data_IF_168713071429
#
_entry.id   IF_168713071429
#
_cell.length_a   1.000
_cell.length_b   1.000
_cell.length_c   1.000
_cell.angle_alpha   90.00
_cell.angle_beta   90.00
_cell.angle_gamma   90.00
#
_symmetry.space_group_name_H-M   'P 1'
#
loop_
_entity.id
_entity.type
_entity.pdbx_description
1 polymer ?
#
# COMPACT_ATOMS: atom_id res chain seq x y z
N UNK A 1 -2.95 -13.19 -82.15
CA UNK A 1 -3.50 -13.58 -80.99
C UNK A 1 -2.84 -13.30 -79.76
N UNK A 2 -1.46 -13.07 -80.13
CA UNK A 2 -0.36 -13.23 -78.66
C UNK A 2 -0.40 -11.93 -77.97
N UNK A 3 -1.08 -10.95 -78.30
CA UNK A 3 -0.67 -9.46 -77.32
C UNK A 3 -1.88 -9.88 -75.76
N UNK A 4 -2.51 -10.70 -75.95
CA UNK A 4 -3.06 -10.67 -74.66
C UNK A 4 -2.69 -12.19 -73.65
N UNK A 5 -2.18 -12.69 -73.98
CA UNK A 5 -1.18 -14.03 -73.52
C UNK A 5 0.20 -13.36 -72.90
N UNK A 6 0.98 -12.35 -73.22
CA UNK A 6 1.85 -11.54 -72.73
C UNK A 6 1.65 -10.56 -71.66
N UNK A 7 -0.14 -10.11 -71.87
CA UNK A 7 -0.32 -9.08 -71.05
C UNK A 7 -0.60 -9.88 -69.47
N UNK A 8 -1.04 -10.95 -69.72
CA UNK A 8 -1.66 -12.16 -68.73
C UNK A 8 -0.28 -12.42 -67.99
N UNK A 9 0.57 -13.02 -68.63
CA UNK A 9 1.86 -13.03 -67.87
C UNK A 9 2.46 -12.24 -67.08
N UNK A 10 2.51 -10.88 -67.88
CA UNK A 10 2.96 -9.72 -66.74
C UNK A 10 2.23 -9.12 -65.99
N UNK A 11 1.00 -9.60 -65.74
CA UNK A 11 0.39 -9.45 -64.51
C UNK A 11 0.34 -10.44 -63.44
N UNK A 12 0.34 -11.77 -64.08
CA UNK A 12 0.51 -12.94 -63.24
C UNK A 12 2.29 -12.34 -62.30
N UNK A 13 3.06 -12.04 -63.23
CA UNK A 13 4.14 -11.90 -62.24
C UNK A 13 4.25 -10.75 -61.47
N UNK A 14 3.83 -9.88 -61.79
CA UNK A 14 3.23 -9.01 -61.36
C UNK A 14 2.83 -8.37 -60.12
N UNK A 15 1.52 -9.60 -59.65
CA UNK A 15 0.98 -10.33 -58.79
C UNK A 15 1.77 -11.19 -57.90
N UNK A 16 2.41 -11.89 -58.53
CA UNK A 16 3.24 -13.03 -57.75
C UNK A 16 4.49 -12.27 -57.16
N UNK A 17 5.23 -11.17 -57.57
CA UNK A 17 6.03 -10.70 -57.52
C UNK A 17 5.34 -9.53 -56.03
N UNK A 18 4.69 -8.87 -56.02
CA UNK A 18 3.46 -7.95 -54.64
C UNK A 18 3.35 -9.10 -54.29
N UNK A 19 2.35 -9.95 -53.91
CA UNK A 19 2.30 -10.55 -53.13
C UNK A 19 3.40 -11.43 -52.06
N UNK A 20 4.35 -11.81 -52.77
CA UNK A 20 6.07 -12.11 -51.77
C UNK A 20 5.73 -10.66 -50.59
N UNK A 21 6.01 -9.42 -51.05
CA UNK A 21 6.53 -8.61 -50.16
C UNK A 21 4.68 -8.10 -48.88
N UNK A 22 4.04 -8.31 -49.32
CA UNK A 22 3.17 -8.35 -48.50
C UNK A 22 3.05 -9.65 -47.21
N UNK A 23 2.57 -10.78 -47.60
CA UNK A 23 3.17 -12.01 -47.45
C UNK A 23 4.46 -11.70 -45.89
N UNK A 24 5.32 -11.04 -46.68
CA UNK A 24 6.53 -10.77 -45.43
C UNK A 24 6.50 -9.40 -44.73
N UNK A 25 5.77 -9.12 -44.89
CA UNK A 25 5.33 -7.70 -43.97
C UNK A 25 4.17 -8.48 -42.57
N UNK A 26 3.33 -9.17 -43.67
CA UNK A 26 2.54 -10.02 -42.27
C UNK A 26 3.11 -10.56 -41.64
N UNK A 27 4.16 -11.58 -41.92
CA UNK A 27 4.93 -12.50 -40.84
C UNK A 27 5.84 -11.80 -39.63
N UNK A 28 6.44 -10.44 -40.34
CA UNK A 28 7.00 -9.83 -39.15
C UNK A 28 5.90 -8.93 -38.37
N UNK A 29 5.09 -8.08 -38.31
CA UNK A 29 3.87 -8.03 -37.79
C UNK A 29 3.86 -9.19 -36.63
N UNK A 30 3.24 -10.27 -37.14
CA UNK A 30 3.24 -11.57 -36.63
C UNK A 30 4.39 -11.55 -34.92
N UNK A 31 5.70 -11.77 -35.79
CA UNK A 31 6.50 -12.17 -35.19
C UNK A 31 6.87 -11.08 -34.09
N UNK A 32 6.79 -9.71 -34.31
CA UNK A 32 6.68 -8.67 -33.16
C UNK A 32 5.50 -8.84 -32.30
N UNK A 33 4.61 -8.78 -32.82
CA UNK A 33 3.21 -9.38 -31.52
C UNK A 33 3.57 -9.84 -30.75
N UNK A 34 4.51 -11.55 -31.51
CA UNK A 34 4.60 -12.72 -30.68
C UNK A 34 5.62 -12.45 -29.50
N UNK A 35 6.51 -11.87 -30.35
CA UNK A 35 7.84 -11.51 -29.00
C UNK A 35 7.64 -11.00 -27.80
N UNK A 36 6.56 -9.50 -28.15
CA UNK A 36 6.10 -9.05 -26.85
C UNK A 36 4.84 -9.46 -26.12
N UNK A 37 4.28 -10.54 -26.70
CA UNK A 37 3.43 -11.05 -25.97
C UNK A 37 4.10 -12.47 -25.36
N UNK A 38 5.17 -12.60 -25.98
CA UNK A 38 6.28 -13.90 -25.31
C UNK A 38 6.95 -13.07 -24.04
N UNK A 39 7.56 -12.26 -24.27
CA UNK A 39 8.30 -10.88 -23.67
C UNK A 39 7.34 -10.61 -22.08
N UNK A 40 6.41 -10.26 -22.39
CA UNK A 40 5.23 -9.89 -21.19
C UNK A 40 5.24 -11.44 -20.11
N UNK A 41 5.38 -12.21 -20.52
CA UNK A 41 4.64 -13.75 -20.36
C UNK A 41 5.94 -14.19 -19.79
N UNK A 42 7.06 -13.89 -20.19
CA UNK A 42 8.79 -14.15 -19.84
C UNK A 42 8.77 -13.77 -18.51
N UNK A 43 8.40 -12.09 -18.47
CA UNK A 43 8.31 -11.42 -17.25
C UNK A 43 7.73 -11.72 -16.26
N UNK A 44 6.21 -11.90 -16.34
CA UNK A 44 5.64 -12.71 -15.78
C UNK A 44 5.95 -14.03 -15.03
N UNK A 45 6.23 -15.23 -15.64
CA UNK A 45 6.42 -16.33 -14.80
C UNK A 45 7.77 -15.91 -14.53
N UNK A 46 9.17 -14.95 -14.96
CA UNK A 46 10.06 -14.65 -13.88
C UNK A 46 10.38 -14.15 -12.31
N UNK A 47 8.93 -13.09 -12.37
CA UNK A 47 8.66 -12.64 -11.30
C UNK A 47 7.73 -13.77 -10.17
N UNK A 48 7.11 -14.88 -11.16
CA UNK A 48 6.46 -16.09 -10.51
C UNK A 48 7.50 -16.95 -10.08
N UNK A 49 8.48 -17.47 -10.67
CA UNK A 49 9.55 -18.10 -10.36
C UNK A 49 10.84 -17.90 -9.39
N UNK A 50 10.88 -16.23 -9.15
CA UNK A 50 11.70 -16.08 -8.14
C UNK A 50 10.84 -16.50 -6.52
N UNK A 51 9.49 -16.17 -7.07
CA UNK A 51 8.91 -16.46 -5.43
C UNK A 51 8.57 -17.70 -4.90
N UNK A 52 9.11 -18.71 -5.73
CA UNK A 52 8.90 -20.18 -4.83
C UNK A 52 10.22 -20.27 -3.88
N UNK A 53 11.48 -19.58 -3.70
CA UNK A 53 12.38 -20.22 -3.07
C UNK A 53 13.06 -19.79 -1.81
N UNK A 54 12.09 -19.20 -1.20
CA UNK A 54 12.17 -18.69 0.29
C UNK A 54 11.08 -19.08 1.44
N UNK A 55 11.23 -20.07 2.21
CA UNK A 55 10.43 -20.05 2.94
C UNK A 55 10.67 -19.30 4.05
N UNK A 56 9.88 -18.24 4.35
CA UNK A 56 10.35 -16.59 5.01
C UNK A 56 10.58 -17.34 6.58
N UNK A 57 11.39 -17.26 7.02
CA UNK A 57 12.12 -16.87 8.48
C UNK A 57 11.07 -15.81 9.29
N UNK A 58 9.96 -16.95 10.38
CA UNK A 58 9.72 -16.31 11.00
C UNK A 58 9.60 -14.12 11.23
N UNK A 59 8.55 -13.29 10.35
CA UNK A 59 8.40 -11.99 10.28
C UNK A 59 8.50 -11.37 11.47
N UNK A 60 9.05 -10.64 12.15
CA UNK A 60 9.07 -9.91 13.08
C UNK A 60 7.78 -8.57 12.76
N UNK A 61 6.81 -8.08 14.03
CA UNK A 61 6.10 -6.98 13.91
C UNK A 61 7.16 -5.61 13.73
N UNK A 62 8.19 -5.69 13.89
CA UNK A 62 9.17 -4.28 13.81
C UNK A 62 9.08 -3.40 12.91
N UNK A 63 8.21 -2.57 12.50
CA UNK A 63 8.01 -1.40 11.39
C UNK A 63 9.25 -1.43 10.86
N UNK A 64 10.24 -1.20 10.97
CA UNK A 64 11.52 -0.92 10.78
C UNK A 64 12.01 -2.20 9.45
N UNK A 65 12.23 -3.36 10.43
CA UNK A 65 12.04 -4.95 9.38
C UNK A 65 10.88 -4.83 8.19
N UNK A 66 10.15 -4.44 8.81
CA UNK A 66 8.88 -4.41 7.82
C UNK A 66 9.02 -3.58 6.67
N UNK A 67 9.46 -2.36 6.98
CA UNK A 67 10.03 -1.42 5.99
C UNK A 67 11.06 -1.82 4.89
N UNK A 68 12.12 -2.32 5.21
CA UNK A 68 13.09 -3.13 4.89
C UNK A 68 12.52 -4.12 3.77
N UNK A 69 11.84 -5.57 4.47
CA UNK A 69 11.30 -6.44 3.70
C UNK A 69 10.45 -5.49 2.16
N UNK A 70 9.78 -5.11 2.55
CA UNK A 70 8.80 -4.29 1.95
C UNK A 70 9.68 -3.71 0.51
N UNK A 71 10.75 -2.81 1.23
CA UNK A 71 11.53 -1.89 0.23
C UNK A 71 12.18 -3.10 -0.72
N UNK A 72 12.96 -4.30 -0.29
CA UNK A 72 13.58 -5.01 -0.84
C UNK A 72 12.63 -6.05 -2.60
N UNK A 73 11.40 -5.86 -1.48
CA UNK A 73 10.43 -6.45 -2.91
C UNK A 73 9.60 -5.90 -3.76
N UNK A 74 9.65 -4.55 -3.38
CA UNK A 74 9.18 -3.46 -3.78
C UNK A 74 9.07 -2.88 -5.17
N UNK A 75 8.40 -3.18 -6.31
CA UNK A 75 8.31 -2.70 -7.44
C UNK A 75 7.43 -1.29 -7.80
N UNK A 76 7.92 -0.28 -7.83
CA UNK A 76 7.13 0.90 -7.85
C UNK A 76 6.12 1.25 -8.97
N UNK A 77 4.99 1.35 -8.60
CA UNK A 77 4.46 1.45 -7.07
C UNK A 77 4.46 -0.10 -6.55
N UNK A 78 5.02 -0.44 -5.21
CA UNK A 78 4.28 -1.21 -4.42
C UNK A 78 3.06 -1.29 -3.62
N UNK A 79 1.89 -1.67 -4.38
CA UNK A 79 0.74 -2.33 -3.05
C UNK A 79 1.09 -3.35 -2.46
N UNK A 80 1.04 -2.86 -0.98
CA UNK A 80 1.10 -3.98 0.19
C UNK A 80 -0.02 -3.98 1.08
N UNK A 81 -0.87 -5.28 1.31
CA UNK A 81 -1.60 -5.33 2.21
C UNK A 81 -1.44 -5.70 3.35
N UNK A 82 -1.64 -5.36 4.89
CA UNK A 82 -1.79 -5.91 5.87
C UNK A 82 -2.91 -6.06 6.48
N UNK A 83 -2.79 -7.35 6.45
CA UNK A 83 -4.37 -7.67 6.41
C UNK A 83 -4.04 -9.08 7.82
N UNK A 84 -5.73 -9.22 7.98
CA UNK A 84 -5.93 -10.56 9.40
C UNK A 84 -6.83 -10.63 9.34
N UNK A 85 -6.97 -12.21 10.15
CA UNK A 85 -8.62 -12.70 9.69
C UNK A 85 -9.03 -12.29 11.47
N UNK A 86 -8.47 -11.75 12.02
CA UNK A 86 -9.01 -11.13 13.29
C UNK A 86 -8.61 -10.12 14.28
N UNK A 87 -9.26 -8.76 14.99
CA UNK A 87 -8.71 -7.54 15.07
C UNK A 87 -7.68 -7.33 15.67
N UNK A 88 -7.88 -8.46 16.54
CA UNK A 88 -6.31 -8.75 17.64
C UNK A 88 -4.73 -9.09 17.09
N UNK A 89 -5.42 -9.37 15.66
CA UNK A 89 -3.82 -10.34 15.02
C UNK A 89 -3.39 -8.71 14.66
N UNK A 90 -4.17 -8.01 14.51
CA UNK A 90 -3.41 -6.64 13.42
C UNK A 90 -3.32 -5.18 13.92
N UNK A 91 -3.53 -4.43 15.57
CA UNK A 91 -3.26 -3.50 15.83
C UNK A 91 -2.97 -2.10 15.01
N UNK A 92 -3.68 -1.00 14.24
CA UNK A 92 -3.43 -0.19 13.67
C UNK A 92 -2.15 0.80 13.97
N UNK A 93 -1.32 0.07 15.01
CA UNK A 93 -0.40 1.22 15.45
C UNK A 93 0.81 0.76 13.92
N UNK A 94 1.02 -0.75 13.71
CA UNK A 94 1.94 -1.45 13.08
C UNK A 94 1.55 -0.79 11.52
N UNK A 95 0.79 -0.77 11.21
CA UNK A 95 0.51 0.03 9.14
C UNK A 95 0.98 1.27 9.50
N UNK A 96 0.66 1.99 10.78
CA UNK A 96 0.87 3.61 10.57
C UNK A 96 2.49 4.02 11.15
N UNK A 97 2.82 2.84 12.11
CA UNK A 97 4.34 2.96 11.95
C UNK A 97 5.16 2.45 10.68
N UNK A 98 4.68 1.76 10.15
CA UNK A 98 5.60 1.34 8.99
C UNK A 98 5.30 2.43 7.71
N UNK A 99 4.16 2.95 7.84
CA UNK A 99 3.87 4.07 6.88
C UNK A 99 5.00 5.12 7.38
N UNK A 100 4.81 5.96 8.47
CA UNK A 100 5.81 6.79 9.03
C UNK A 100 7.42 6.14 8.38
N UNK A 101 7.69 4.87 8.64
CA UNK A 101 9.06 4.31 8.53
C UNK A 101 9.59 4.32 7.09
N UNK A 102 8.50 3.99 6.20
CA UNK A 102 8.21 4.75 4.61
C UNK A 102 8.45 5.95 4.20
N UNK A 103 8.10 6.92 4.89
CA UNK A 103 8.54 8.44 4.38
C UNK A 103 9.87 8.79 5.08
N UNK A 104 10.50 8.46 6.61
CA UNK A 104 11.57 8.46 7.26
C UNK A 104 12.40 8.25 5.91
N UNK A 105 12.21 6.99 5.08
CA UNK A 105 13.02 6.37 3.92
C UNK A 105 12.81 7.26 2.52
N UNK A 106 12.08 8.58 3.01
CA UNK A 106 12.09 9.34 1.20
C UNK A 106 10.99 8.47 0.54
N UNK A 107 10.02 7.91 0.74
CA UNK A 107 9.27 7.29 -0.07
C UNK A 107 7.71 8.14 0.46
N UNK A 108 6.94 8.72 -0.30
CA UNK A 108 5.44 8.89 -0.76
C UNK A 108 4.67 7.74 -0.87
N UNK A 109 3.94 8.03 0.35
CA UNK A 109 3.35 6.64 1.10
C UNK A 109 1.52 7.08 1.15
N UNK A 110 1.11 5.98 0.70
CA UNK A 110 -0.58 6.02 1.10
C UNK A 110 -1.06 4.68 2.06
N UNK A 111 -1.38 5.63 2.45
CA UNK A 111 -2.48 4.28 3.89
C UNK A 111 -3.80 4.08 3.85
N UNK A 112 -4.45 3.46 3.33
CA UNK A 112 -5.48 3.08 2.76
C UNK A 112 -6.16 2.50 4.05
N UNK A 113 -7.18 3.06 4.97
CA UNK A 113 -8.04 2.01 6.01
C UNK A 113 -9.31 1.24 5.74
N UNK A 114 -9.27 0.09 5.76
CA UNK A 114 -9.99 -0.57 5.33
C UNK A 114 -10.75 -1.62 6.49
N UNK A 115 -10.47 -0.59 7.81
CA UNK A 115 -11.22 -0.98 9.05
C UNK A 115 -12.41 -0.37 9.00
N UNK A 116 -13.63 -0.12 8.31
CA UNK A 116 -14.96 0.03 8.26
C UNK A 116 -15.79 0.39 9.45
N UNK A 117 -15.25 -0.74 10.39
CA UNK A 117 -15.88 -0.80 11.57
C UNK A 117 -15.23 0.28 12.99
N UNK A 118 -13.93 0.67 12.87
CA UNK A 118 -13.40 1.18 14.35
C UNK A 118 -12.58 2.63 13.12
N UNK A 119 -12.57 2.80 11.75
CA UNK A 119 -12.11 3.83 11.42
C UNK A 119 -10.73 4.18 12.32
N UNK A 120 -9.85 3.32 12.63
CA UNK A 120 -8.95 3.24 13.17
C UNK A 120 -7.53 4.17 12.95
N UNK A 121 -7.56 4.63 11.57
CA UNK A 121 -6.35 4.95 11.17
C UNK A 121 -6.77 7.34 11.34
N UNK A 122 -8.08 7.05 10.67
CA UNK A 122 -8.38 8.83 10.74
C UNK A 122 -8.66 8.79 12.06
N UNK A 123 -8.86 7.94 13.52
CA UNK A 123 -8.66 8.28 14.71
C UNK A 123 -7.11 8.69 15.26
N UNK A 124 -6.06 7.88 14.54
CA UNK A 124 -5.00 8.20 15.14
C UNK A 124 -4.36 9.64 14.35
N UNK A 125 -4.61 9.72 13.81
CA UNK A 125 -4.04 11.32 13.12
C UNK A 125 -5.22 12.19 13.32
N UNK A 126 -6.38 12.08 14.41
CA UNK A 126 -7.01 13.19 14.41
C UNK A 126 -7.48 14.16 13.14
N UNK A 127 -7.95 13.02 11.88
CA UNK A 127 -8.52 13.68 11.01
C UNK A 127 -10.22 13.66 11.46
N UNK A 128 -10.64 15.05 11.03
CA UNK A 128 -12.01 15.54 11.28
C UNK A 128 -12.44 14.45 10.38
N UNK A 129 -13.58 13.71 10.33
CA UNK A 129 -14.54 12.99 9.73
C UNK A 129 -14.95 14.04 8.44
N UNK A 130 -14.70 13.93 7.43
CA UNK A 130 -15.89 15.28 6.35
C UNK A 130 -17.04 14.22 5.50
N UNK A 131 -18.09 14.24 6.68
CA UNK A 131 -19.56 13.55 5.95
C UNK A 131 -19.73 14.09 5.14
N UNK A 132 -19.48 13.78 3.64
CA UNK A 132 -20.47 14.14 1.95
C UNK A 132 -19.54 14.88 1.18
N UNK A 133 -18.20 14.68 1.61
CA UNK A 133 -17.44 15.06 0.46
C UNK A 133 -17.60 14.19 -0.77
N UNK A 134 -18.25 15.24 -1.99
CA UNK A 134 -18.62 14.75 -3.35
C UNK A 134 -17.56 14.42 -3.99
N UNK A 135 -16.65 14.78 -3.64
CA UNK A 135 -15.03 13.99 -4.51
C UNK A 135 -14.26 13.28 -3.35
N UNK A 136 -14.31 12.16 -2.86
CA UNK A 136 -13.33 11.78 -1.75
C UNK A 136 -11.89 11.46 -2.35
N UNK A 137 -11.27 11.99 -1.75
CA UNK A 137 -9.72 12.13 -2.04
C UNK A 137 -8.67 11.88 -0.71
N UNK A 138 -7.28 11.48 -1.26
CA UNK A 138 -6.44 10.98 -0.13
C UNK A 138 -6.24 12.85 0.82
N UNK A 139 -6.26 12.21 2.33
CA UNK A 139 -5.88 13.73 2.99
C UNK A 139 -4.43 13.61 3.67
N UNK A 140 -3.42 14.91 3.71
CA UNK A 140 -2.53 14.44 3.90
C UNK A 140 -2.49 15.15 5.32
N UNK A 141 -1.12 14.10 5.75
CA UNK A 141 -1.30 14.20 7.20
C UNK A 141 -0.31 15.64 7.49
N UNK A 142 -0.20 15.71 9.09
CA UNK A 142 1.53 16.53 9.37
C UNK A 142 2.70 15.88 9.31
N UNK A 143 2.45 14.56 8.70
CA UNK A 143 4.10 13.93 7.81
C UNK A 143 3.92 14.72 6.75
N UNK A 144 4.86 15.23 6.20
CA UNK A 144 5.45 14.99 4.66
C UNK A 144 5.04 14.01 3.70
N UNK A 145 4.52 14.09 3.02
CA UNK A 145 4.21 12.76 2.21
C UNK A 145 3.90 11.94 2.69
N UNK A 146 3.30 11.45 3.68
CA UNK A 146 1.97 10.47 3.80
C UNK A 146 0.34 10.75 4.24
N UNK A 147 -0.12 10.62 3.07
CA UNK A 147 -1.58 10.66 3.24
C UNK A 147 -2.41 9.47 3.41
N UNK A 148 -3.73 9.56 3.76
CA UNK A 148 -4.44 8.64 4.10
C UNK A 148 -5.91 8.45 3.10
N UNK A 149 -5.98 7.49 3.40
CA UNK A 149 -7.60 7.08 2.96
C UNK A 149 -8.26 6.68 3.65
N UNK A 150 -9.12 7.35 3.76
CA UNK A 150 -9.80 6.85 5.67
C UNK A 150 -11.22 5.93 5.34
N UNK A 151 -11.42 4.96 5.97
CA UNK A 151 -12.00 3.98 6.24
C UNK A 151 -14.03 4.27 6.04
N UNK A 152 -14.25 5.84 6.13
CA UNK A 152 -15.68 6.40 5.77
C UNK A 152 -15.30 6.38 4.09
N UNK A 153 -15.20 6.28 3.52
CA UNK A 153 -14.97 6.50 2.30
C UNK A 153 -15.12 5.03 1.56
N UNK A 154 -14.76 3.83 2.25
CA UNK A 154 -15.38 2.88 1.38
C UNK A 154 -17.29 2.18 2.12
N UNK A 155 -17.76 3.26 3.07
CA UNK A 155 -18.89 2.97 3.75
C UNK A 155 -19.74 3.54 2.37
N UNK A 156 -21.24 3.76 3.18
CA UNK A 156 -22.44 4.38 2.35
C UNK A 156 -22.89 4.14 0.90
N UNK A 157 -23.38 5.57 0.45
CA UNK A 157 -24.36 5.35 -0.75
C UNK A 157 -23.34 5.29 -2.19
N UNK A 158 -21.75 5.52 -1.67
CA UNK A 158 -20.75 6.28 -2.62
C UNK A 158 -19.56 5.06 -2.26
N UNK A 159 -20.07 4.10 -2.24
CA UNK A 159 -18.94 3.16 -2.02
C UNK A 159 -18.08 2.40 -3.76
N UNK A 160 -16.47 2.99 -3.07
CA UNK A 160 -15.36 3.49 -3.66
C UNK A 160 -14.87 1.91 -4.13
N UNK A 161 -14.45 0.97 -5.21
CA UNK A 161 -13.84 -0.19 -4.53
C UNK A 161 -12.77 0.68 -4.75
N UNK A 162 -11.92 -1.01 -3.61
CA UNK A 162 -10.25 -0.21 -3.63
C UNK A 162 -9.64 -0.52 -4.41
N UNK A 163 -10.08 -1.11 -5.09
CA UNK A 163 -9.05 -1.23 -6.50
C UNK A 163 -9.29 -0.41 -7.50
N UNK A 164 -10.20 0.44 -7.49
CA UNK A 164 -9.89 1.95 -8.31
C UNK A 164 -9.12 2.88 -7.56
N UNK A 165 -9.39 2.96 -6.46
CA UNK A 165 -8.43 3.82 -5.28
C UNK A 165 -6.89 3.47 -5.57
N UNK A 166 -6.68 2.32 -5.69
CA UNK A 166 -5.22 2.01 -5.70
C UNK A 166 -4.62 1.95 -7.49
N UNK A 167 -5.88 1.86 -8.45
CA UNK A 167 -5.24 2.26 -9.66
C UNK A 167 -5.23 3.56 -10.15
N UNK A 168 -5.79 4.31 -9.25
CA UNK A 168 -5.50 5.90 -9.03
C UNK A 168 -4.44 6.83 -8.54
N UNK A 169 -4.25 5.89 -7.48
CA UNK A 169 -3.26 6.86 -6.91
C UNK A 169 -1.81 5.66 -7.21
N UNK A 170 -1.51 4.85 -7.67
CA UNK A 170 -0.67 4.05 -8.39
C UNK A 170 0.30 5.17 -9.09
N UNK A 171 -0.15 6.03 -9.93
CA UNK A 171 0.74 7.31 -10.61
C UNK A 171 0.91 8.15 -9.10
N UNK A 172 1.11 8.13 -8.51
CA UNK A 172 1.08 9.45 -7.42
C UNK A 172 1.95 9.05 -6.35
N UNK A 173 2.08 7.98 -5.68
CA UNK A 173 2.88 7.28 -4.35
C UNK A 173 3.63 5.74 -4.95
N UNK A 174 4.90 5.97 -4.35
CA UNK A 174 6.03 5.13 -4.35
C UNK A 174 5.29 3.47 -3.28
N UNK A 175 4.37 3.95 -2.23
CA UNK A 175 3.96 2.49 -1.73
C UNK A 175 3.03 3.10 -1.53
N UNK A 176 1.91 2.12 -1.25
CA UNK A 176 0.32 1.98 -1.08
C UNK A 176 0.26 0.87 0.13
N UNK A 177 0.61 1.50 1.08
CA UNK A 177 -0.11 0.39 2.37
C UNK A 177 -1.66 0.49 2.47
N UNK A 178 -2.22 -1.00 2.41
CA UNK A 178 -3.31 -1.04 2.56
C UNK A 178 -4.03 -1.82 4.16
N UNK A 179 -3.96 -1.25 5.08
CA UNK A 179 -4.90 -2.01 6.31
C UNK A 179 -5.72 -2.06 6.51
N UNK A 180 -6.12 -4.43 6.80
CA UNK A 180 -7.40 -4.31 6.43
C UNK A 180 -7.40 -5.59 7.45
N UNK A 181 -8.04 -5.40 9.05
CA UNK A 181 -8.51 -6.23 9.88
C UNK A 181 -9.90 -6.86 9.15
N UNK A 182 -9.95 -8.68 9.52
CA UNK A 182 -10.60 -8.94 9.48
C UNK A 182 -10.94 -9.18 7.66
N UNK A 183 -10.18 -9.11 6.97
CA UNK A 183 -10.54 -8.74 5.80
C UNK A 183 -11.51 -10.29 4.64
N UNK A 184 -10.97 -11.23 5.72
CA UNK A 184 -12.14 -12.66 5.00
C UNK A 184 -13.39 -12.61 5.01
N UNK A 185 -13.52 -11.30 6.00
CA UNK A 185 -15.00 -11.27 6.08
C UNK A 185 -15.65 -9.89 5.33
N UNK A 186 -14.88 -9.11 4.65
CA UNK A 186 -15.08 -8.17 3.92
C UNK A 186 -15.43 -8.32 2.56
N UNK A 187 -16.61 -7.64 1.97
CA UNK A 187 -16.43 -7.77 0.69
C UNK A 187 -15.66 -7.21 -0.01
N UNK A 188 -14.66 -6.89 0.15
CA UNK A 188 -13.72 -6.39 -0.57
C UNK A 188 -12.96 -7.29 -1.10
N UNK A 189 -12.35 -8.67 0.40
CA UNK A 189 -11.62 -9.36 -0.53
C UNK A 189 -11.11 -9.76 -1.66
N UNK A 190 -11.88 -10.00 -2.28
CA UNK A 190 -11.45 -10.09 -4.03
C UNK A 190 -10.55 -9.08 -4.35
N UNK A 191 -11.22 -7.96 -4.30
CA UNK A 191 -10.99 -6.68 -5.00
C UNK A 191 -9.32 -6.59 -4.35
N UNK A 192 -9.35 -6.24 -3.17
CA UNK A 192 -8.06 -5.92 -3.08
C UNK A 192 -7.44 -7.56 -2.94
N UNK A 193 -7.64 -8.05 -2.71
CA UNK A 193 -6.50 -8.85 -3.18
C UNK A 193 -6.07 -9.18 -4.78
N UNK A 194 -6.72 -8.63 -5.48
CA UNK A 194 -6.43 -8.69 -6.89
C UNK A 194 -5.65 -7.25 -7.50
N UNK A 195 -5.45 -6.54 -6.45
CA UNK A 195 -4.92 -5.59 -6.31
C UNK A 195 -4.00 -5.70 -6.00
N UNK A 196 -3.47 -6.00 -4.83
CA UNK A 196 -2.20 -6.09 -4.38
C UNK A 196 -1.07 -6.94 -4.68
N UNK A 197 0.14 -6.84 -3.96
CA UNK A 197 1.56 -7.34 -5.19
C UNK A 197 2.10 -8.63 -4.00
N UNK A 198 1.79 -7.86 -2.79
CA UNK A 198 2.26 -8.46 -1.88
C UNK A 198 1.49 -8.30 -0.14
N UNK A 199 1.36 -9.21 0.32
CA UNK A 199 0.27 -9.34 1.57
C UNK A 199 1.15 -10.20 2.62
N UNK A 200 1.08 -9.09 3.74
CA UNK A 200 1.62 -9.31 5.06
C UNK A 200 -0.16 -9.78 6.11
N UNK A 201 0.41 -11.20 6.19
CA UNK A 201 -0.65 -11.74 6.68
C UNK A 201 -0.32 -11.91 8.46
N UNK A 202 -1.16 -11.24 9.55
CA UNK A 202 -0.96 -11.40 10.50
C UNK A 202 -2.19 -12.96 11.53
N UNK A 203 -1.75 -13.36 12.09
CA UNK A 203 -1.92 -14.43 12.29
C UNK A 203 -2.11 -15.09 13.79
N UNK A 204 -3.04 -15.52 14.73
CA UNK A 204 -2.75 -16.32 16.22
C UNK A 204 -1.39 -17.08 15.78
N UNK A 205 -1.13 -17.21 16.56
CA UNK A 205 0.28 -18.58 16.79
C UNK A 205 -0.83 -20.05 16.87
N UNK A 206 -0.60 -20.88 15.84
CA UNK A 206 -1.42 -22.07 15.50
C UNK A 206 -2.23 -22.05 15.12
N UNK A 207 -2.72 -21.05 14.67
CA UNK A 207 -3.86 -20.37 13.58
C UNK A 207 -3.98 -19.64 12.47
N UNK A 208 -4.06 -20.33 11.40
CA UNK A 208 -2.98 -19.87 10.00
C UNK A 208 -4.66 -19.70 9.31
N UNK A 209 -4.22 -18.53 9.19
CA UNK A 209 -5.56 -17.31 8.36
C UNK A 209 -5.95 -18.28 6.71
N UNK A 210 -6.20 -19.39 6.62
CA UNK A 210 -5.75 -20.18 5.59
C UNK A 210 -7.05 -19.80 4.77
N UNK A 211 -8.32 -19.19 5.16
CA UNK A 211 -9.23 -18.66 4.10
C UNK A 211 -8.18 -17.15 3.34
N UNK A 212 -8.35 -16.49 3.91
CA UNK A 212 -7.31 -15.51 3.69
C UNK A 212 -6.38 -15.45 2.64
N UNK A 213 -5.59 -16.67 3.28
CA UNK A 213 -4.38 -16.97 2.10
C UNK A 213 -4.85 -17.72 1.12
N UNK A 214 -5.57 -18.62 1.02
CA UNK A 214 -6.05 -19.32 -0.59
C UNK A 214 -6.65 -18.15 -0.84
N UNK A 215 -7.80 -17.18 -0.98
CA UNK A 215 -8.25 -15.88 -1.54
C UNK A 215 -6.67 -15.15 -2.33
N UNK A 216 -5.34 -14.58 -1.58
CA UNK A 216 -4.34 -13.93 -1.76
C UNK A 216 -3.20 -14.95 -2.44
N UNK A 217 -3.21 -16.38 -2.39
CA UNK A 217 -2.41 -16.88 -3.18
C UNK A 217 -3.28 -17.13 -4.43
N UNK A 218 -4.35 -17.03 -5.01
CA UNK A 218 -5.38 -17.00 -5.99
C UNK A 218 -5.22 -16.12 -7.44
N UNK A 219 -5.16 -14.70 -6.18
CA UNK A 219 -4.83 -13.77 -6.87
C UNK A 219 -3.54 -13.51 -6.91
N UNK A 220 -2.17 -14.31 -6.91
CA UNK A 220 -0.91 -14.17 -7.26
C UNK A 220 0.01 -13.30 -6.29
N UNK A 221 -0.80 -12.82 -4.77
CA UNK A 221 0.02 -12.08 -4.20
C UNK A 221 1.01 -12.67 -3.54
N UNK A 222 2.19 -11.95 -3.33
CA UNK A 222 3.47 -12.48 -2.12
C UNK A 222 3.35 -12.65 -0.90
N UNK A 223 3.11 -13.44 -0.12
CA UNK A 223 2.47 -13.75 1.08
C UNK A 223 4.11 -13.78 2.11
N UNK A 224 3.89 -13.33 3.06
CA UNK A 224 4.05 -13.21 4.13
C UNK A 224 3.57 -13.39 5.23
N UNK A 225 3.79 -14.19 6.32
CA UNK A 225 3.00 -15.30 7.65
C UNK A 225 3.92 -14.30 8.83
N UNK A 226 3.35 -13.67 9.41
CA UNK A 226 3.30 -12.68 10.54
C UNK A 226 2.37 -13.50 11.77
N UNK A 227 3.47 -14.11 12.68
CA UNK A 227 2.69 -14.67 14.12
C UNK A 227 2.59 -13.31 14.77
N UNK A 228 1.30 -13.27 15.50
CA UNK A 228 0.57 -12.15 16.57
C UNK A 228 1.02 -12.13 17.63
N UNK A 229 2.22 -13.60 18.04
CA UNK A 229 3.38 -12.98 19.27
C UNK A 229 3.55 -12.10 19.56
N UNK A 230 4.50 -11.73 18.06
CA UNK A 230 5.12 -10.24 18.13
C UNK A 230 4.60 -9.37 18.35
N UNK A 231 2.98 -8.85 18.14
CA UNK A 231 2.64 -7.75 18.48
C UNK A 231 1.83 -8.11 19.81
N UNK A 232 1.89 -8.83 20.32
CA UNK A 232 1.74 -8.69 22.01
C UNK A 232 2.99 -8.07 22.68
N UNK A 233 3.17 -6.50 22.47
CA UNK A 233 4.24 -5.82 23.62
C UNK A 233 3.42 -5.90 24.81
N UNK A 234 3.57 -6.79 25.85
CA UNK A 234 3.12 -6.52 27.29
C UNK A 234 2.78 -5.19 26.93
N UNK A 235 1.29 -4.77 27.45
CA UNK A 235 1.09 -3.41 28.49
C UNK A 235 2.48 -3.59 29.22
N UNK A 236 3.39 -2.62 28.88
CA UNK A 236 4.61 -2.09 30.35
C UNK A 236 3.83 -1.79 30.72
N UNK A 237 3.40 -2.31 32.33
CA UNK A 237 3.06 -2.45 33.73
C UNK A 237 3.58 -0.42 33.91
N UNK A 238 2.49 0.07 33.15
CA UNK A 238 2.78 1.76 33.77
C UNK A 238 3.30 1.55 35.08
N UNK A 239 4.02 1.52 35.65
CA UNK A 239 4.58 2.17 36.87
C UNK A 239 4.58 3.33 37.00
N UNK A 240 3.48 3.51 38.07
CA UNK A 240 3.33 5.19 37.89
C UNK A 240 4.36 5.64 38.93
N UNK A 241 5.18 4.85 40.01
CA UNK A 241 6.38 4.93 40.38
C UNK A 241 7.37 5.97 39.60
N UNK A 242 7.34 7.30 40.29
CA UNK A 242 7.98 8.64 39.72
C UNK A 242 9.64 7.74 40.20
N UNK A 243 10.66 7.61 39.34
CA UNK A 243 12.05 7.46 39.69
C UNK A 243 12.35 8.53 41.01
N UNK A 244 13.06 8.09 41.61
CA UNK A 244 13.53 9.26 42.54
C UNK A 244 14.55 9.42 41.85
N UNK A 245 14.91 8.87 41.37
CA UNK A 245 15.94 9.34 40.01
C UNK A 245 15.82 10.97 38.91
N UNK A 246 14.84 10.76 38.73
CA UNK A 246 14.37 12.32 38.05
C UNK A 246 13.65 13.55 38.88
N UNK A 247 13.93 13.05 40.45
CA UNK A 247 13.44 14.42 41.55
C UNK A 247 14.99 14.87 42.09
N UNK A 248 16.34 14.04 41.85
CA UNK A 248 17.43 14.51 42.24
C UNK A 248 18.25 15.15 41.17
N UNK A 249 17.84 15.06 39.98
CA UNK A 249 18.07 16.32 38.87
C UNK A 249 17.53 17.40 38.41
N UNK A 250 16.58 17.62 39.27
CA UNK A 250 15.95 18.82 38.85
C UNK A 250 16.18 19.59 40.49
N UNK A 251 16.83 19.01 41.03
CA UNK A 251 17.25 19.81 42.34
C UNK A 251 18.51 20.56 42.06
N UNK A 252 19.52 20.50 41.18
CA UNK A 252 20.63 21.22 41.46
C UNK A 252 20.76 22.39 39.98
N UNK A 253 20.00 22.98 39.62
CA UNK A 253 19.61 24.43 39.07
C UNK A 253 19.85 25.38 39.48
N UNK A 254 21.73 25.47 40.09
CA UNK A 254 21.64 26.76 40.94
C UNK A 254 21.73 27.39 40.74
N UNK A 255 20.74 28.63 41.36
CA UNK A 255 20.78 30.40 40.71
C UNK A 255 22.04 30.76 40.04
N UNK A 256 21.29 31.54 38.79
CA UNK A 256 22.07 32.91 38.39
C UNK A 256 21.08 33.98 37.89
N UNK A 257 21.41 34.64 38.70
CA UNK A 257 20.29 35.89 39.41
C UNK A 257 19.56 36.50 37.56
N UNK A 258 18.64 36.25 37.14
CA UNK A 258 17.98 37.02 36.10
C UNK A 258 16.52 37.78 36.73
N UNK A 259 16.93 38.94 36.69
CA UNK A 259 15.69 40.13 37.33
C UNK A 259 14.59 39.75 36.10
N UNK A 260 13.08 39.45 36.72
CA UNK A 260 12.03 39.48 36.24
C UNK A 260 11.69 40.42 36.08
N UNK A 261 11.53 40.74 34.81
CA UNK A 261 10.86 42.12 34.36
C UNK A 261 8.64 41.70 34.65
N UNK A 262 8.22 42.48 34.93
CA UNK A 262 6.92 42.39 35.64
C UNK A 262 6.05 42.70 34.23
N UNK A 263 5.28 41.98 33.44
CA UNK A 263 4.38 42.14 32.19
C UNK A 263 3.44 41.89 33.03
N UNK A 264 3.13 42.88 32.87
CA UNK A 264 1.29 43.96 33.54
C UNK A 264 0.47 43.51 32.16
N UNK A 265 -0.51 42.49 32.51
CA UNK A 265 -1.64 42.18 31.40
C UNK A 265 -2.42 43.63 32.13
N UNK A 266 -2.71 43.52 30.47
CA UNK A 266 -4.05 44.88 29.71
C UNK A 266 -5.07 43.47 29.41
N UNK A 267 -5.90 43.26 29.81
CA UNK A 267 -7.31 42.88 29.08
C UNK A 267 -8.02 44.25 29.44
N UNK A 268 -8.63 44.87 27.65
CA UNK A 268 -9.99 45.14 27.46
C UNK A 268 -10.54 44.56 26.60
N UNK A 269 -12.03 43.79 26.84
CA UNK A 269 -13.15 43.56 26.64
C UNK A 269 -13.59 44.56 25.55
N UNK A 270 -13.99 44.49 24.48
CA UNK A 270 -14.69 45.44 23.59
C UNK A 270 -16.28 44.67 23.31
N UNK A 271 -16.96 44.75 23.86
CA UNK A 271 -18.47 44.51 23.53
C UNK A 271 -19.03 45.32 22.74
N UNK A 272 -19.62 45.09 21.81
CA UNK A 272 -19.74 45.75 20.90
C UNK A 272 -21.91 45.35 20.25
N UNK A 273 -22.77 45.72 20.51
CA UNK A 273 -24.00 45.91 20.36
C UNK A 273 -24.75 45.94 18.67
#
# INVERSE_FOLDING_TARGET
MDQGLENLTRFIEWVSRRSGQYLFLIGELFFLVGLGGWFVLAIRRRIINRRKSSSPNPVTSDPKVLADRILESAVCPSVILMASEHYDCLSVTIPVQTAMEMVRRKKKCLLMDLDLARNAVARVFELESLPGSDHPRPIQTTFKDLHIWPAEYFTGNRLIPPSKVVAAASGFYDIILIYAPVLSESPFLQTVAAACQSALVFHPVGNRSENLRLALQKAGAILYDISSEFARIPPRSFDPTPTKKMIAEIGNVGHNGGTIQKVTAIGETEERR
#
